data_IF_033371490468
#
_entry.id   IF_033371490468
#
_cell.length_a   1.000
_cell.length_b   1.000
_cell.length_c   1.000
_cell.angle_alpha   90.00
_cell.angle_beta   90.00
_cell.angle_gamma   90.00
#
_symmetry.space_group_name_H-M   'P 1'
#
loop_
_entity.id
_entity.type
_entity.pdbx_description
1 polymer ?
#
# COMPACT_ATOMS: atom_id res chain seq x y z
N UNK A 1 9.35 -29.69 20.90
CA UNK A 1 8.73 -30.34 19.99
C UNK A 1 8.10 -29.26 19.32
N UNK A 2 8.47 -29.16 17.92
CA UNK A 2 8.01 -27.95 17.29
C UNK A 2 6.68 -28.34 16.57
N UNK A 3 5.79 -27.22 17.41
CA UNK A 3 4.26 -27.15 16.74
C UNK A 3 4.48 -26.14 15.82
N UNK A 4 4.20 -26.63 14.20
CA UNK A 4 3.87 -25.88 13.41
C UNK A 4 2.22 -25.92 13.28
N UNK A 5 1.75 -25.16 13.64
CA UNK A 5 0.73 -24.04 13.64
C UNK A 5 0.26 -24.10 12.50
N UNK A 6 -0.64 -24.33 11.60
CA UNK A 6 -0.81 -24.09 9.92
C UNK A 6 -0.82 -22.32 10.09
N UNK A 7 0.48 -21.74 9.52
CA UNK A 7 0.07 -20.13 9.35
C UNK A 7 -1.30 -19.80 8.52
N UNK A 8 -2.46 -19.20 8.93
CA UNK A 8 -3.29 -18.26 7.83
C UNK A 8 -2.24 -17.19 7.40
N UNK A 9 -2.43 -17.58 5.97
CA UNK A 9 -1.73 -17.05 4.89
C UNK A 9 -3.15 -16.67 3.90
N UNK A 10 -3.07 -15.54 3.50
CA UNK A 10 -4.19 -14.74 2.42
C UNK A 10 -3.40 -13.57 1.80
N UNK A 11 -3.76 -13.62 0.45
CA UNK A 11 -3.86 -12.45 -0.81
C UNK A 11 -5.02 -12.28 -1.43
N UNK A 12 -5.29 -10.42 -0.80
CA UNK A 12 -6.92 -10.10 -1.79
C UNK A 12 -5.88 -9.02 -2.60
N UNK A 13 -5.96 -9.08 -3.66
CA UNK A 13 -5.75 -8.13 -5.26
C UNK A 13 -6.68 -6.91 -4.88
N UNK A 14 -6.25 -5.76 -4.74
CA UNK A 14 -6.93 -4.94 -4.97
C UNK A 14 -7.15 -4.04 -6.53
N UNK A 15 -6.17 -3.51 -7.01
CA UNK A 15 -5.78 -3.17 -7.99
C UNK A 15 -4.14 -2.76 -7.97
N UNK A 16 -3.75 -2.30 -9.40
CA UNK A 16 -2.00 -2.52 -9.76
C UNK A 16 -1.33 -3.25 -8.53
N UNK A 17 -0.42 -2.60 -7.91
CA UNK A 17 0.59 -2.94 -6.65
C UNK A 17 -0.21 -2.88 -5.39
N UNK A 18 -1.24 -2.95 -5.23
CA UNK A 18 -2.87 -2.38 -3.71
C UNK A 18 -2.87 -4.17 -3.95
N UNK A 19 -2.57 -4.81 -2.64
CA UNK A 19 -3.16 -5.99 -2.24
C UNK A 19 -2.65 -5.93 -0.56
N UNK A 20 -3.79 -6.41 -0.08
CA UNK A 20 -4.21 -6.73 1.12
C UNK A 20 -3.34 -8.24 1.43
N UNK A 21 -2.14 -8.22 2.30
CA UNK A 21 -1.45 -9.52 2.93
C UNK A 21 -2.10 -9.86 4.19
N UNK A 22 -2.70 -10.84 4.62
CA UNK A 22 -3.01 -11.57 5.85
C UNK A 22 -2.22 -11.96 5.99
N UNK A 23 -1.71 -12.11 7.17
CA UNK A 23 -0.67 -13.23 7.91
C UNK A 23 -1.57 -13.65 9.15
N UNK A 24 -0.99 -14.68 9.67
CA UNK A 24 -1.90 -14.94 11.40
C UNK A 24 -2.25 -13.52 12.34
N UNK A 25 -2.99 -13.02 11.72
CA UNK A 25 -4.03 -12.03 12.44
C UNK A 25 -3.73 -10.37 11.52
N UNK A 26 -2.41 -10.69 11.23
CA UNK A 26 -1.76 -8.91 10.87
C UNK A 26 -2.60 -9.00 9.31
N UNK A 27 -2.96 -7.84 9.17
CA UNK A 27 -3.16 -7.38 8.01
C UNK A 27 -2.02 -6.28 7.42
N UNK A 28 -1.38 -6.40 6.48
CA UNK A 28 -0.53 -5.78 5.57
C UNK A 28 -1.80 -5.27 4.58
N UNK A 29 -1.42 -3.53 4.19
CA UNK A 29 -1.23 -3.11 2.57
C UNK A 29 -0.26 -2.83 1.74
N UNK A 30 -0.05 -3.01 0.80
CA UNK A 30 0.84 -2.80 -0.46
C UNK A 30 0.19 -1.98 -0.74
N UNK A 31 1.36 -0.58 -1.24
CA UNK A 31 1.34 0.40 -2.47
C UNK A 31 0.37 1.01 -2.50
N UNK A 32 -0.55 1.39 -1.35
CA UNK A 32 -1.88 1.66 -1.40
C UNK A 32 -2.17 2.82 -2.38
N UNK A 33 -3.99 2.18 -3.97
CA UNK A 33 -4.28 3.25 -4.04
C UNK A 33 -5.64 2.69 -4.42
N UNK A 34 -6.31 3.63 -4.48
CA UNK A 34 -7.79 3.58 -4.27
C UNK A 34 -8.89 4.56 -5.31
N UNK A 35 -7.85 5.54 -6.37
CA UNK A 35 -8.52 6.06 -7.49
C UNK A 35 -9.35 5.36 -8.23
N UNK A 36 -10.49 6.31 -8.92
CA UNK A 36 -11.74 5.34 -9.50
C UNK A 36 -10.75 4.54 -11.21
N UNK A 37 -11.07 3.88 -11.61
CA UNK A 37 -11.39 3.70 -13.36
C UNK A 37 -11.16 5.09 -13.87
N UNK A 38 -10.68 5.26 -14.56
CA UNK A 38 -10.47 6.47 -15.85
C UNK A 38 -9.97 7.76 -15.13
N UNK A 39 -9.28 7.44 -13.71
CA UNK A 39 -8.07 8.40 -13.06
C UNK A 39 -6.69 8.91 -14.10
N UNK A 40 -6.49 9.70 -14.59
CA UNK A 40 -5.61 9.93 -15.50
C UNK A 40 -4.25 10.79 -14.27
N UNK A 41 -2.71 10.48 -14.64
CA UNK A 41 -1.87 11.26 -14.05
C UNK A 41 -1.25 11.79 -15.70
N UNK A 42 -0.56 12.49 -15.72
CA UNK A 42 0.42 13.62 -16.56
C UNK A 42 1.33 13.19 -16.08
N UNK A 43 2.62 11.83 -16.39
CA UNK A 43 3.69 11.85 -16.51
C UNK A 43 5.19 12.21 -17.35
N UNK A 44 4.75 13.07 -18.13
CA UNK A 44 5.17 14.23 -18.91
C UNK A 44 5.26 13.31 -20.14
N UNK A 45 6.04 12.50 -20.83
CA UNK A 45 6.20 11.84 -22.18
C UNK A 45 4.97 10.62 -22.38
N UNK A 46 4.02 10.16 -21.17
CA UNK A 46 3.27 9.12 -20.58
C UNK A 46 1.93 9.93 -20.29
N UNK A 47 0.58 9.14 -19.94
CA UNK A 47 -0.17 9.28 -19.63
C UNK A 47 -1.03 7.80 -18.66
N UNK A 48 -0.51 8.29 -17.36
CA UNK A 48 -0.77 6.85 -16.67
C UNK A 48 -2.27 6.93 -16.48
N UNK A 49 -2.78 5.91 -16.83
CA UNK A 49 -4.64 5.87 -16.37
C UNK A 49 -4.81 4.65 -15.65
N UNK A 50 -5.50 4.61 -14.56
CA UNK A 50 -6.08 3.54 -14.14
C UNK A 50 -7.30 2.83 -15.15
N UNK A 51 -6.78 1.86 -15.51
CA UNK A 51 -8.52 1.03 -16.63
C UNK A 51 -9.65 0.43 -15.71
N UNK A 52 -9.04 0.46 -14.51
CA UNK A 52 -10.18 -0.16 -14.23
C UNK A 52 -10.22 0.08 -12.47
N UNK A 53 -11.29 0.47 -11.76
CA UNK A 53 -11.13 1.30 -9.88
C UNK A 53 -10.69 -0.16 -9.33
N UNK A 54 -10.37 0.57 -8.08
CA UNK A 54 -10.17 -0.94 -6.61
C UNK A 54 -11.47 -1.76 -6.73
N UNK A 55 -11.04 -3.21 -6.19
CA UNK A 55 -12.23 -3.96 -6.46
C UNK A 55 -12.18 -3.99 -4.82
N UNK A 56 -11.85 -2.97 -3.93
CA UNK A 56 -12.19 -2.55 -2.34
C UNK A 56 -12.02 -1.33 -2.73
N UNK A 57 -13.27 -0.47 -1.87
CA UNK A 57 -12.98 0.82 -1.83
C UNK A 57 -12.00 0.94 -0.50
N UNK A 58 -12.03 1.95 0.12
CA UNK A 58 -10.90 2.53 1.43
C UNK A 58 -11.61 2.61 2.77
N UNK A 59 -13.00 2.50 2.79
CA UNK A 59 -13.97 2.50 3.56
C UNK A 59 -14.62 0.93 4.02
N UNK A 60 -13.86 -0.66 2.63
CA UNK A 60 -14.16 -1.33 2.87
C UNK A 60 -13.27 -2.28 3.30
N UNK A 61 -11.55 -1.67 3.64
CA UNK A 61 -10.69 -2.12 4.21
C UNK A 61 -10.95 -2.93 5.36
N UNK A 62 -10.45 -3.96 5.59
CA UNK A 62 -9.82 -4.65 7.11
C UNK A 62 -9.01 -3.51 7.98
N UNK A 63 -9.11 -3.84 8.88
CA UNK A 63 -8.48 -2.93 9.95
C UNK A 63 -6.97 -3.23 9.45
N UNK A 64 -6.09 -2.07 8.71
CA UNK A 64 -4.72 -2.49 8.54
C UNK A 64 -3.80 -2.35 9.47
N UNK A 65 -2.51 -3.13 9.71
CA UNK A 65 -1.95 -2.93 11.23
C UNK A 65 -0.39 -2.57 10.37
N UNK A 66 -0.14 -2.29 9.63
CA UNK A 66 1.24 -2.04 8.73
C UNK A 66 0.83 -1.32 7.31
N UNK A 67 1.58 -0.74 6.31
CA UNK A 67 1.40 -0.14 4.96
C UNK A 67 3.36 -0.64 4.66
N UNK A 68 3.27 -1.55 3.77
CA UNK A 68 4.03 -1.53 2.92
C UNK A 68 4.28 -1.19 1.87
N UNK A 69 5.33 0.18 1.60
CA UNK A 69 5.02 0.85 0.45
C UNK A 69 6.92 0.81 0.03
N UNK A 70 6.70 0.75 -1.27
CA UNK A 70 7.77 -0.04 -2.27
C UNK A 70 8.28 1.81 -2.53
N UNK A 71 8.13 3.13 -2.76
CA UNK A 71 8.39 3.63 -3.45
C UNK A 71 6.93 4.37 -3.48
N UNK A 72 7.40 6.54 -3.19
CA UNK A 72 6.10 7.28 -3.22
C UNK A 72 5.96 8.12 -4.03
N UNK A 73 6.45 8.11 -5.12
CA UNK A 73 6.57 8.82 -6.15
C UNK A 73 6.17 8.31 -7.28
N UNK A 74 5.45 7.56 -7.67
CA UNK A 74 4.86 6.71 -8.83
C UNK A 74 3.18 6.52 -8.08
N UNK A 75 2.29 6.92 -8.67
CA UNK A 75 0.79 6.75 -8.70
C UNK A 75 0.11 5.73 -8.75
N UNK A 76 0.46 5.01 -9.02
CA UNK A 76 0.32 3.90 -9.52
C UNK A 76 0.45 2.42 -8.17
N UNK A 77 1.21 2.86 -7.59
CA UNK A 77 1.70 2.54 -6.29
C UNK A 77 1.22 2.99 -4.99
N UNK A 78 1.12 4.32 -5.22
CA UNK A 78 0.76 5.53 -4.06
C UNK A 78 -0.08 6.61 -4.38
N UNK A 79 -1.31 6.74 -4.53
CA UNK A 79 -1.73 7.62 -5.25
C UNK A 79 -2.75 9.10 -3.70
N UNK A 80 -2.88 10.00 -4.91
CA UNK A 80 -3.51 11.02 -3.50
C UNK A 80 -4.35 10.51 -2.41
N UNK A 81 -5.18 9.36 -2.35
CA UNK A 81 -6.09 8.63 -1.35
C UNK A 81 -5.11 7.70 -0.82
N UNK A 82 -4.35 7.10 -1.13
CA UNK A 82 -3.22 5.96 -0.74
C UNK A 82 -2.78 6.72 0.33
N UNK A 83 -2.07 7.80 0.45
CA UNK A 83 -1.16 8.73 0.77
C UNK A 83 -1.78 9.31 1.85
N UNK A 84 -3.32 9.45 1.79
CA UNK A 84 -3.79 10.26 3.12
C UNK A 84 -4.50 9.05 4.01
N UNK A 85 -4.03 8.14 3.58
CA UNK A 85 -4.07 7.10 4.42
C UNK A 85 -2.61 6.71 5.34
N UNK A 86 -1.36 6.79 4.83
CA UNK A 86 -0.52 6.82 5.21
C UNK A 86 0.08 7.53 6.99
N UNK A 87 -1.24 7.87 6.68
CA UNK A 87 -1.36 9.22 8.04
C UNK A 87 -1.99 8.25 9.46
N UNK A 88 -1.23 8.73 10.56
CA UNK A 88 -1.60 7.66 11.49
C UNK A 88 -1.26 5.91 11.66
N UNK A 89 -0.59 5.51 10.49
CA UNK A 89 0.13 4.13 10.08
C UNK A 89 1.05 4.10 10.39
N UNK A 90 1.90 2.18 10.47
CA UNK A 90 2.82 1.89 10.77
C UNK A 90 3.00 1.90 8.73
N UNK A 91 4.14 2.83 8.60
CA UNK A 91 4.03 2.25 6.89
C UNK A 91 6.30 2.00 6.60
N UNK A 92 6.42 0.39 6.57
CA UNK A 92 7.62 0.10 6.41
C UNK A 92 7.90 0.27 4.72
N UNK A 93 9.16 1.17 4.86
CA UNK A 93 9.46 1.43 2.96
C UNK A 93 10.92 1.22 2.82
N UNK A 94 11.14 1.58 1.66
CA UNK A 94 13.17 1.47 1.77
C UNK A 94 13.51 2.71 2.25
N UNK A 95 14.95 2.46 2.10
CA UNK A 95 15.78 4.10 2.84
C UNK A 95 15.23 5.56 2.06
N UNK A 96 15.19 5.44 0.97
CA UNK A 96 15.01 6.72 0.08
C UNK A 96 13.39 7.29 -0.21
N UNK A 97 12.57 5.99 -0.19
CA UNK A 97 11.02 6.51 0.11
C UNK A 97 11.30 7.18 2.09
N UNK A 98 11.59 6.86 2.98
CA UNK A 98 11.28 7.29 4.21
C UNK A 98 11.94 8.74 4.27
N UNK A 99 13.10 8.97 3.67
CA UNK A 99 13.59 9.91 3.53
C UNK A 99 12.62 10.70 2.69
N UNK A 100 11.90 10.80 1.78
CA UNK A 100 11.04 11.77 1.15
C UNK A 100 9.75 11.86 1.57
N UNK A 101 9.32 10.91 2.68
CA UNK A 101 8.20 10.72 3.38
C UNK A 101 8.61 11.92 4.24
N UNK A 102 9.28 11.92 4.83
CA UNK A 102 9.78 12.78 6.16
C UNK A 102 8.88 14.50 5.86
N UNK A 103 8.54 14.27 7.30
CA UNK A 103 8.25 14.11 8.41
C UNK A 103 6.82 13.52 8.56
N UNK A 104 7.02 12.44 8.92
CA UNK A 104 5.87 11.22 8.96
C UNK A 104 6.44 10.30 10.01
N UNK A 105 5.78 10.30 11.49
CA UNK A 105 6.44 9.52 12.21
C UNK A 105 6.18 8.16 12.72
N UNK A 106 5.13 7.96 11.84
CA UNK A 106 5.32 5.91 11.51
C UNK A 106 5.63 5.65 10.42
N UNK A 107 6.16 6.19 9.79
CA UNK A 107 7.55 5.70 8.75
C UNK A 107 8.57 5.15 9.03
N UNK A 108 8.24 4.28 9.04
CA UNK A 108 10.17 3.08 9.17
C UNK A 108 11.14 2.37 7.61
N UNK A 109 12.10 2.64 7.88
CA UNK A 109 12.97 2.06 7.01
C UNK A 109 13.00 0.58 7.35
N UNK A 110 12.30 -0.45 6.17
CA UNK A 110 12.73 -1.77 6.15
C UNK A 110 14.00 -2.42 6.05
N UNK A 111 15.05 -2.45 6.64
CA UNK A 111 16.44 -2.66 7.04
C UNK A 111 16.54 -4.43 6.73
N UNK A 112 17.22 -5.29 5.24
CA UNK A 112 17.34 -6.28 5.20
C UNK A 112 17.83 -7.12 6.52
#
# INVERSE_FOLDING_TARGET
MTSTLPISFSITHITASSAILHIDGINFITDPVFSPAGKEWDMGPTVLKNTKGPALKLRDLPVIDFVLLSHEDHPDNLDELGRRHLDDRRVLTAQDGARKLAPRPGVKVLEP
#
